data_IF_448721278834
#
_entry.id   IF_448721278834
#
_cell.length_a   1.000
_cell.length_b   1.000
_cell.length_c   1.000
_cell.angle_alpha   90.00
_cell.angle_beta   90.00
_cell.angle_gamma   90.00
#
_symmetry.space_group_name_H-M   'P 1'
#
loop_
_entity.id
_entity.type
_entity.pdbx_description
1 polymer ?
#
# COMPACT_ATOMS: atom_id res chain seq x y z
N UNK A 1 -40.00 4.32 6.32
CA UNK A 1 -38.69 4.15 5.68
C UNK A 1 -37.73 5.08 5.59
N UNK A 2 -36.84 5.92 6.53
CA UNK A 2 -35.98 6.48 6.08
C UNK A 2 -34.84 6.01 5.49
N UNK A 3 -35.39 7.17 4.33
CA UNK A 3 -33.97 7.12 2.92
C UNK A 3 -32.49 7.15 3.77
N UNK A 4 -31.89 6.00 4.00
CA UNK A 4 -30.23 5.75 4.96
C UNK A 4 -29.44 6.95 3.53
N UNK A 5 -29.12 8.16 4.21
CA UNK A 5 -28.09 8.92 3.65
C UNK A 5 -26.78 8.74 2.91
N UNK A 6 -26.56 7.85 2.32
CA UNK A 6 -25.01 7.21 1.79
C UNK A 6 -24.22 8.29 1.46
N UNK A 7 -23.47 7.84 1.53
CA UNK A 7 -22.09 8.76 0.83
C UNK A 7 -21.94 8.21 -0.23
N UNK A 8 -21.45 9.21 -1.16
CA UNK A 8 -21.32 9.16 -3.03
C UNK A 8 -20.18 7.97 -2.90
N UNK A 9 -20.81 7.10 -3.86
CA UNK A 9 -19.27 5.89 -3.77
C UNK A 9 -19.67 5.26 -5.48
N UNK A 10 -18.51 4.44 -5.57
CA UNK A 10 -18.69 3.64 -6.82
C UNK A 10 -17.91 2.44 -6.46
N UNK A 11 -18.52 1.37 -6.84
CA UNK A 11 -17.54 0.08 -7.12
C UNK A 11 -16.92 -0.65 -8.65
N UNK A 12 -16.24 -1.23 -8.09
CA UNK A 12 -15.03 -1.88 -9.27
C UNK A 12 -15.24 -2.86 -9.05
N UNK A 13 -14.68 -4.00 -10.22
CA UNK A 13 -13.97 -5.42 -9.81
C UNK A 13 -15.24 -6.30 -9.84
N UNK A 14 -14.93 -7.50 -9.87
CA UNK A 14 -15.80 -8.72 -9.42
C UNK A 14 -16.84 -8.70 -8.26
N UNK A 15 -17.91 -8.94 -8.53
CA UNK A 15 -19.13 -8.95 -7.30
C UNK A 15 -18.83 -9.50 -6.78
N UNK A 16 -18.79 -10.63 -6.62
CA UNK A 16 -18.00 -11.89 -5.43
C UNK A 16 -16.65 -11.76 -5.30
N UNK A 17 -15.89 -10.77 -5.08
CA UNK A 17 -14.86 -10.71 -4.64
C UNK A 17 -14.87 -9.83 -2.83
N UNK A 18 -13.28 -9.92 -2.59
CA UNK A 18 -13.43 -9.70 -1.22
C UNK A 18 -13.69 -8.30 -0.91
N UNK A 19 -14.76 -7.21 -0.65
CA UNK A 19 -14.23 -6.17 -0.38
C UNK A 19 -13.62 -5.13 0.18
N UNK A 20 -12.63 -4.16 -0.63
CA UNK A 20 -12.17 -3.47 -0.31
C UNK A 20 -13.12 -2.21 -0.46
N UNK A 21 -12.45 -0.98 0.75
CA UNK A 21 -13.30 -0.43 0.84
C UNK A 21 -12.12 1.09 1.02
N UNK A 22 -11.99 2.27 -0.19
CA UNK A 22 -10.62 3.25 0.32
C UNK A 22 -11.25 4.41 0.14
N UNK A 23 -10.65 4.84 1.31
CA UNK A 23 -11.16 6.33 2.41
C UNK A 23 -10.37 7.40 1.56
N UNK A 24 -10.81 8.43 1.10
CA UNK A 24 -9.92 9.38 0.93
C UNK A 24 -9.56 10.80 1.52
N UNK A 25 -8.41 11.02 1.30
CA UNK A 25 -8.08 12.40 2.66
C UNK A 25 -8.83 13.85 2.00
N UNK A 26 -8.60 14.09 3.39
CA UNK A 26 -9.27 15.60 3.46
C UNK A 26 -9.55 16.68 2.13
N UNK A 27 -9.81 16.64 1.51
CA UNK A 27 -9.59 17.92 0.28
C UNK A 27 -9.82 17.07 -0.74
N UNK A 28 -10.26 15.94 -0.55
CA UNK A 28 -9.84 14.86 -1.96
C UNK A 28 -11.21 13.99 -2.40
N UNK A 29 -11.28 14.12 -3.57
CA UNK A 29 -12.96 12.65 -3.88
C UNK A 29 -11.84 11.64 -4.10
N UNK A 30 -12.85 10.80 -4.43
CA UNK A 30 -13.04 8.92 -5.02
C UNK A 30 -11.47 9.36 -5.93
N UNK A 31 -11.39 10.40 -6.46
CA UNK A 31 -10.29 10.55 -7.83
C UNK A 31 -9.07 10.09 -7.26
N UNK A 32 -8.40 10.61 -6.07
CA UNK A 32 -6.92 10.23 -5.38
C UNK A 32 -6.64 8.88 -5.45
N UNK A 33 -7.79 7.50 -5.65
CA UNK A 33 -7.69 6.06 -5.33
C UNK A 33 -7.63 5.96 -7.16
N UNK A 34 -7.79 6.67 -8.12
CA UNK A 34 -8.00 6.44 -9.71
C UNK A 34 -6.43 5.73 -10.19
N UNK A 35 -5.23 5.58 -9.42
CA UNK A 35 -4.09 5.19 -9.67
C UNK A 35 -3.84 3.92 -9.53
N UNK A 36 -4.43 3.49 -8.24
CA UNK A 36 -4.52 2.37 -7.80
C UNK A 36 -5.36 0.93 -8.10
N UNK A 37 -6.70 2.25 -8.45
CA UNK A 37 -8.34 1.19 -8.94
C UNK A 37 -7.63 0.22 -10.68
N UNK A 38 -6.92 0.07 -11.12
CA UNK A 38 -6.88 -1.16 -12.34
C UNK A 38 -6.44 -2.43 -11.76
N UNK A 39 -5.07 -1.87 -10.78
CA UNK A 39 -4.34 -3.42 -9.80
C UNK A 39 -5.44 -3.73 -8.94
N UNK A 40 -6.11 -3.08 -8.05
CA UNK A 40 -6.93 -3.73 -7.31
C UNK A 40 -8.34 -4.47 -6.97
N UNK A 41 -8.60 -3.87 -8.24
CA UNK A 41 -10.32 -4.45 -8.90
C UNK A 41 -10.40 -5.73 -9.30
N UNK A 42 -8.50 -6.13 -9.86
CA UNK A 42 -8.84 -7.26 -10.23
C UNK A 42 -8.75 -8.85 -9.28
N UNK A 43 -9.32 -8.01 -8.02
CA UNK A 43 -9.14 -8.86 -7.30
C UNK A 43 -9.94 -9.13 -6.20
N UNK A 44 -10.21 -7.43 -6.36
CA UNK A 44 -11.08 -6.62 -4.80
C UNK A 44 -12.37 -5.94 -5.38
N UNK A 45 -13.73 -6.37 -4.77
CA UNK A 45 -14.27 -5.83 -4.96
C UNK A 45 -14.43 -4.41 -4.59
N UNK A 46 -13.99 -3.05 -5.05
CA UNK A 46 -13.62 -1.89 -4.60
C UNK A 46 -14.45 -1.09 -4.78
N UNK A 47 -14.68 -0.27 -3.30
CA UNK A 47 -15.52 0.27 -2.68
C UNK A 47 -14.79 1.78 -3.10
N UNK A 48 -15.00 3.14 -3.63
CA UNK A 48 -14.73 4.26 -3.33
C UNK A 48 -15.67 5.17 -2.96
N UNK A 49 -15.36 5.95 -2.19
CA UNK A 49 -16.38 6.90 -1.64
C UNK A 49 -15.53 8.31 -1.40
N UNK A 50 -16.68 9.57 -1.36
CA UNK A 50 -16.46 10.96 -0.69
C UNK A 50 -16.68 10.98 0.14
N UNK A 51 -15.93 11.78 1.02
CA UNK A 51 -16.23 12.31 2.37
C UNK A 51 -17.52 13.35 2.07
N UNK A 52 -18.57 13.65 3.08
CA UNK A 52 -18.98 15.23 3.40
C UNK A 52 -18.41 16.24 2.60
N UNK A 53 -19.23 16.94 1.71
CA UNK A 53 -18.77 18.37 1.19
C UNK A 53 -17.90 17.86 0.01
N UNK A 54 -17.35 16.16 -0.12
CA UNK A 54 -16.29 16.45 -0.87
C UNK A 54 -17.41 15.38 -2.18
N UNK A 55 -16.02 16.05 -3.53
CA UNK A 55 -16.59 15.55 -4.56
C UNK A 55 -18.19 14.94 -4.84
N UNK A 56 -19.50 14.15 -5.04
CA UNK A 56 -20.52 13.60 -4.90
C UNK A 56 -21.24 13.76 -3.89
N UNK A 57 -20.64 13.74 -2.38
CA UNK A 57 -20.93 13.54 -1.12
C UNK A 57 -21.51 14.37 -0.71
N UNK A 58 -22.92 14.83 -0.10
CA UNK A 58 -23.59 16.07 -0.36
C UNK A 58 -23.15 16.65 1.33
N UNK A 59 -22.97 17.77 1.44
CA UNK A 59 -22.42 18.64 2.87
C UNK A 59 -23.39 18.20 4.26
N UNK A 60 -24.25 18.46 4.19
CA UNK A 60 -25.45 18.13 4.83
C UNK A 60 -25.44 16.98 5.48
N UNK A 61 -24.35 15.62 5.27
CA UNK A 61 -24.07 14.18 5.71
C UNK A 61 -23.68 14.34 7.14
N UNK A 62 -22.78 15.71 7.25
CA UNK A 62 -22.11 15.87 8.55
C UNK A 62 -22.22 17.18 9.35
N UNK A 63 -22.33 17.41 10.66
CA UNK A 63 -22.80 18.46 11.66
C UNK A 63 -21.49 19.50 11.34
N UNK A 64 -21.46 20.69 12.18
CA UNK A 64 -20.24 21.17 12.22
C UNK A 64 -19.54 21.12 13.43
N UNK A 65 -20.28 19.78 14.39
CA UNK A 65 -19.54 19.40 15.61
C UNK A 65 -19.34 18.01 15.37
N UNK A 66 -19.24 17.55 14.19
CA UNK A 66 -18.82 16.47 13.83
C UNK A 66 -17.41 15.94 14.15
N UNK A 67 -16.97 14.27 14.47
CA UNK A 67 -16.08 13.39 14.85
C UNK A 67 -15.59 12.35 13.76
N UNK A 68 -14.58 11.91 14.34
CA UNK A 68 -14.25 10.73 12.96
C UNK A 68 -15.07 9.44 13.60
N UNK A 69 -15.97 9.30 14.99
CA UNK A 69 -16.85 8.42 14.69
C UNK A 69 -18.41 8.69 13.70
N UNK A 70 -18.81 9.90 13.76
CA UNK A 70 -19.73 10.40 12.79
C UNK A 70 -19.35 9.32 11.19
N UNK A 71 -18.01 10.28 10.74
CA UNK A 71 -17.31 9.73 9.62
C UNK A 71 -17.17 7.80 9.72
N UNK A 72 -17.12 7.41 10.47
CA UNK A 72 -16.99 5.98 10.30
C UNK A 72 -18.47 5.25 10.07
N UNK A 73 -19.06 5.91 10.79
CA UNK A 73 -20.96 5.43 11.04
C UNK A 73 -20.81 5.10 9.40
N UNK A 74 -21.03 6.56 8.64
CA UNK A 74 -20.96 6.46 7.22
C UNK A 74 -20.52 5.87 6.39
N UNK A 75 -19.46 5.21 7.02
CA UNK A 75 -18.55 4.11 6.39
C UNK A 75 -19.51 2.95 6.51
N UNK A 76 -19.72 2.75 7.74
CA UNK A 76 -20.45 1.41 8.14
C UNK A 76 -21.60 1.32 7.49
N UNK A 77 -22.93 2.10 7.52
CA UNK A 77 -24.21 2.23 6.68
C UNK A 77 -23.83 2.19 5.23
N UNK A 78 -22.52 2.57 4.47
CA UNK A 78 -22.45 2.31 3.04
C UNK A 78 -21.84 0.96 3.03
N UNK A 79 -20.95 0.09 4.06
CA UNK A 79 -20.67 -0.67 3.77
C UNK A 79 -21.76 -1.88 3.91
N UNK A 80 -22.66 -2.09 5.04
CA UNK A 80 -23.88 -2.75 5.23
C UNK A 80 -24.95 -2.49 4.03
N UNK A 81 -25.13 -1.51 3.32
CA UNK A 81 -26.01 -0.89 2.20
C UNK A 81 -25.42 -1.71 0.93
N UNK A 82 -24.35 -2.30 0.93
CA UNK A 82 -23.33 -3.10 -0.02
C UNK A 82 -23.49 -4.39 0.24
N UNK A 83 -24.21 -5.26 1.40
CA UNK A 83 -23.74 -6.33 2.13
C UNK A 83 -22.58 -6.92 2.42
N UNK A 84 -21.94 -6.05 2.42
CA UNK A 84 -20.57 -5.99 3.23
C UNK A 84 -20.67 -6.29 4.81
N UNK A 85 -20.59 -7.26 5.53
CA UNK A 85 -20.32 -7.52 6.54
C UNK A 85 -18.96 -7.10 7.11
N UNK A 86 -17.75 -7.77 6.10
CA UNK A 86 -16.44 -7.90 6.91
C UNK A 86 -15.71 -7.19 5.48
N UNK A 87 -14.75 -6.43 5.72
CA UNK A 87 -14.25 -5.67 4.26
C UNK A 87 -12.98 -5.24 4.61
N UNK A 88 -11.94 -5.53 3.99
CA UNK A 88 -10.63 -4.41 3.85
C UNK A 88 -10.71 -3.18 3.96
N UNK A 89 -10.03 -2.22 4.68
CA UNK A 89 -9.72 -1.01 4.27
C UNK A 89 -8.53 -0.06 4.22
N UNK A 90 -8.36 0.25 3.19
CA UNK A 90 -7.33 1.52 3.18
C UNK A 90 -7.77 2.76 3.33
N UNK A 91 -7.09 3.56 3.68
CA UNK A 91 -7.63 4.66 3.82
C UNK A 91 -6.37 6.15 3.81
N UNK A 92 -6.21 7.26 3.17
CA UNK A 92 -5.21 8.39 3.10
C UNK A 92 -5.95 9.43 4.46
N UNK A 93 -4.83 9.99 4.75
CA UNK A 93 -5.03 10.97 6.13
C UNK A 93 -6.39 10.57 6.86
N UNK A 94 -6.77 11.63 6.60
CA UNK A 94 -8.80 11.43 7.28
C UNK A 94 -9.09 10.24 7.06
N UNK A 95 -9.10 10.00 5.85
CA UNK A 95 -9.59 8.59 5.54
C UNK A 95 -8.87 7.50 6.34
N UNK A 96 -7.66 7.32 7.00
CA UNK A 96 -6.97 6.62 7.54
C UNK A 96 -6.90 6.69 9.05
N UNK A 97 -7.36 7.72 9.46
CA UNK A 97 -8.14 8.44 10.75
C UNK A 97 -9.35 7.18 11.02
N UNK A 98 -10.57 7.41 10.01
CA UNK A 98 -11.57 6.93 9.60
C UNK A 98 -11.17 5.13 9.89
N UNK A 99 -10.47 4.75 9.22
CA UNK A 99 -10.00 3.56 9.23
C UNK A 99 -8.89 2.86 10.63
N UNK A 100 -8.53 3.87 11.03
CA UNK A 100 -7.83 3.71 12.22
C UNK A 100 -8.99 3.39 13.50
N UNK A 101 -9.63 4.24 13.58
CA UNK A 101 -11.20 4.10 14.31
C UNK A 101 -12.23 2.69 14.49
N UNK A 102 -12.73 2.87 13.13
CA UNK A 102 -13.20 1.76 12.68
C UNK A 102 -12.63 0.08 13.14
N UNK A 103 -11.40 -0.07 13.03
CA UNK A 103 -10.65 -1.31 13.32
C UNK A 103 -10.51 -1.10 14.71
N UNK A 104 -10.45 -0.33 15.59
CA UNK A 104 -10.18 -0.54 17.08
C UNK A 104 -11.54 -0.56 17.49
N UNK A 105 -12.36 0.32 17.12
CA UNK A 105 -13.97 -0.11 17.53
C UNK A 105 -15.26 -1.01 17.11
N UNK A 106 -14.33 -1.73 15.80
CA UNK A 106 -15.41 -2.82 15.31
C UNK A 106 -14.57 -3.36 14.56
N UNK A 107 -13.14 -4.28 15.31
CA UNK A 107 -12.52 -5.31 14.69
C UNK A 107 -12.65 -6.56 13.99
N UNK A 108 -14.78 -6.69 14.63
CA UNK A 108 -14.78 -7.66 13.77
C UNK A 108 -15.36 -7.62 12.35
N UNK A 109 -15.49 -5.75 11.62
CA UNK A 109 -16.10 -5.68 10.79
C UNK A 109 -14.55 -5.55 9.77
N UNK A 110 -13.58 -4.86 10.44
CA UNK A 110 -12.12 -4.70 9.38
C UNK A 110 -11.32 -5.98 9.30
N UNK A 111 -11.18 -6.44 8.21
CA UNK A 111 -10.35 -7.62 8.44
C UNK A 111 -8.80 -7.74 7.96
N UNK A 112 -8.62 -6.52 7.14
CA UNK A 112 -7.11 -5.98 7.04
C UNK A 112 -7.27 -4.76 6.87
N UNK A 113 -6.01 -3.47 7.18
CA UNK A 113 -5.96 -2.26 7.19
C UNK A 113 -4.89 -1.55 6.49
N UNK A 114 -4.74 -0.80 5.56
CA UNK A 114 -3.92 0.24 5.27
C UNK A 114 -3.75 1.56 5.71
N UNK A 115 -2.90 2.09 6.64
CA UNK A 115 -3.08 3.64 6.66
C UNK A 115 -1.97 4.33 5.58
N UNK A 116 -2.14 5.29 5.00
CA UNK A 116 -1.81 5.79 4.13
C UNK A 116 -1.43 7.82 4.37
N UNK A 117 -0.21 7.73 4.82
CA UNK A 117 0.14 9.03 5.11
C UNK A 117 -0.62 9.69 6.25
N UNK A 118 -1.47 8.96 7.43
CA UNK A 118 -1.96 8.92 8.24
C UNK A 118 -1.45 9.11 9.67
N UNK A 119 -1.96 9.40 10.50
CA UNK A 119 -1.49 9.60 12.41
C UNK A 119 -2.88 9.54 12.73
N UNK A 120 -2.24 8.95 14.26
CA UNK A 120 -3.67 8.47 15.63
C UNK A 120 -4.02 9.97 15.91
N UNK A 121 -3.09 10.95 15.72
CA UNK A 121 -3.14 12.52 16.34
C UNK A 121 -2.94 13.37 15.42
N UNK A 122 -3.48 14.86 15.07
CA UNK A 122 -3.22 15.31 13.54
C UNK A 122 -2.98 16.77 14.23
N UNK A 123 -1.73 16.82 14.31
CA UNK A 123 -0.86 18.56 14.78
C UNK A 123 -1.97 18.83 16.01
N UNK A 124 -2.40 19.93 16.25
CA UNK A 124 -3.00 21.12 17.39
C UNK A 124 -4.64 21.07 16.88
N UNK A 125 -5.18 20.74 17.94
CA UNK A 125 -6.82 21.61 17.82
C UNK A 125 -6.84 22.76 17.74
N UNK A 126 -6.41 23.65 17.94
CA UNK A 126 -6.25 25.08 17.44
C UNK A 126 -5.82 25.26 16.09
N UNK A 127 -5.26 24.77 15.79
CA UNK A 127 -4.98 25.09 14.34
C UNK A 127 -6.22 24.39 13.14
N UNK A 128 -6.31 23.30 13.47
CA UNK A 128 -7.61 22.47 12.61
C UNK A 128 -8.66 23.91 13.00
N UNK A 129 -9.60 24.10 14.29
CA UNK A 129 -10.46 24.97 14.08
C UNK A 129 -10.19 26.17 13.35
N UNK A 130 -9.11 26.72 13.84
CA UNK A 130 -8.70 27.84 12.60
C UNK A 130 -8.41 27.73 11.34
N UNK A 131 -8.05 26.34 10.50
CA UNK A 131 -8.50 26.05 9.20
C UNK A 131 -9.87 25.97 8.63
N UNK A 132 -10.58 25.26 9.84
CA UNK A 132 -11.89 25.39 9.63
C UNK A 132 -12.70 26.92 9.24
N UNK A 133 -12.19 27.56 10.18
CA UNK A 133 -13.04 28.80 10.30
C UNK A 133 -12.53 29.96 8.99
N UNK A 134 -11.43 29.63 8.97
CA UNK A 134 -10.96 30.44 7.63
C UNK A 134 -11.45 30.03 6.29
N UNK A 135 -11.63 28.85 6.21
CA UNK A 135 -12.54 27.89 5.09
C UNK A 135 -13.93 28.51 4.86
N UNK A 136 -14.89 28.45 6.14
CA UNK A 136 -15.64 29.15 6.23
C UNK A 136 -15.96 30.62 5.50
N UNK A 137 -14.85 31.48 6.24
CA UNK A 137 -15.28 32.76 5.58
C UNK A 137 -14.46 32.79 4.84
N UNK A 138 -13.81 33.01 4.26
CA UNK A 138 -13.10 32.79 2.61
C UNK A 138 -12.77 31.75 1.35
N UNK A 139 -13.71 30.58 1.75
CA UNK A 139 -13.60 29.90 1.07
C UNK A 139 -12.70 29.21 0.90
N UNK A 140 -12.25 28.07 -0.13
CA UNK A 140 -11.57 27.23 -0.15
C UNK A 140 -10.48 27.09 -0.77
N UNK A 141 -10.27 28.71 -2.05
CA UNK A 141 -9.56 28.79 -2.76
C UNK A 141 -7.99 29.19 -2.51
N UNK A 142 -7.52 29.69 -1.20
CA UNK A 142 -6.63 30.23 -0.86
C UNK A 142 -6.17 28.76 -0.66
N UNK A 143 -6.58 27.55 0.53
CA UNK A 143 -5.80 26.76 0.94
C UNK A 143 -5.94 26.16 -0.13
N UNK A 144 -5.95 25.97 -1.37
CA UNK A 144 -6.13 25.29 -2.54
C UNK A 144 -4.85 25.69 -3.70
N UNK A 145 -4.33 26.96 -3.43
CA UNK A 145 -3.33 27.64 -4.01
C UNK A 145 -2.33 26.68 -3.25
N UNK A 146 -2.40 26.72 -1.92
CA UNK A 146 -0.91 26.26 -0.74
C UNK A 146 -1.19 24.94 -0.88
N UNK A 147 -2.03 24.16 -1.42
CA UNK A 147 -2.21 22.66 -1.35
C UNK A 147 -1.03 21.75 -1.98
N UNK A 148 -0.62 22.39 -3.01
CA UNK A 148 0.16 21.40 -3.83
C UNK A 148 2.10 21.34 -2.49
N UNK A 149 2.46 22.18 -2.28
CA UNK A 149 3.11 22.44 -1.39
C UNK A 149 3.17 21.60 -0.39
N UNK A 150 1.71 21.12 0.04
CA UNK A 150 1.71 20.10 1.51
C UNK A 150 1.63 18.95 0.97
N UNK A 151 1.13 18.48 -0.45
CA UNK A 151 0.03 17.66 -0.95
C UNK A 151 1.71 16.64 -1.74
N UNK A 152 2.47 17.53 -2.36
CA UNK A 152 3.48 16.79 -3.14
C UNK A 152 5.11 17.16 -3.05
N UNK A 153 6.08 16.33 -3.41
CA UNK A 153 7.36 16.56 -3.85
C UNK A 153 7.36 18.03 -4.57
N UNK A 154 8.39 18.95 -4.79
CA UNK A 154 8.92 19.95 -5.56
C UNK A 154 9.11 19.39 -6.93
N UNK A 155 9.57 18.31 -6.99
CA UNK A 155 9.46 17.44 -8.47
C UNK A 155 7.78 17.03 -9.17
N UNK A 156 7.29 16.65 -8.04
CA UNK A 156 5.64 16.29 -8.67
C UNK A 156 4.78 17.17 -8.60
N UNK A 157 4.73 18.70 -8.03
CA UNK A 157 3.68 19.53 -7.65
C UNK A 157 3.00 20.09 -8.60
N UNK A 158 4.22 20.23 -10.06
CA UNK A 158 3.76 20.58 -11.46
C UNK A 158 2.87 19.85 -12.76
N UNK A 159 3.19 18.28 -12.22
CA UNK A 159 2.49 17.52 -12.80
C UNK A 159 0.86 17.72 -13.77
N UNK A 160 0.44 16.98 -14.49
CA UNK A 160 -1.34 17.46 -14.42
C UNK A 160 -1.81 16.41 -13.72
N UNK A 161 -1.25 15.09 -13.24
CA UNK A 161 -1.66 14.47 -11.72
C UNK A 161 -1.99 15.30 -10.51
N UNK A 162 -1.10 15.99 -10.78
CA UNK A 162 -0.79 17.04 -9.36
C UNK A 162 -2.34 18.00 -9.15
N UNK A 163 -2.18 19.07 -10.77
CA UNK A 163 -3.11 20.02 -11.05
C UNK A 163 -4.61 19.16 -10.68
N UNK A 164 -4.97 18.19 -11.40
CA UNK A 164 -6.01 17.53 -11.86
C UNK A 164 -6.41 17.62 -10.11
N UNK A 165 -5.58 17.13 -8.69
CA UNK A 165 -6.36 17.13 -7.48
C UNK A 165 -6.69 18.21 -6.75
N UNK A 166 -5.74 19.65 -7.49
CA UNK A 166 -6.05 20.86 -6.96
C UNK A 166 -7.62 21.38 -7.73
N UNK A 167 -7.49 20.99 -8.61
CA UNK A 167 -8.89 21.25 -9.20
C UNK A 167 -10.38 20.88 -8.36
N UNK A 168 -9.80 19.55 -8.11
CA UNK A 168 -10.68 18.74 -7.28
C UNK A 168 -11.47 19.00 -5.66
N UNK A 169 -9.86 19.99 -5.46
CA UNK A 169 -9.90 20.68 -4.21
C UNK A 169 -10.51 21.82 -3.94
N UNK A 170 -10.45 22.45 -5.25
CA UNK A 170 -11.11 23.71 -5.35
C UNK A 170 -12.65 23.73 -5.47
N UNK A 171 -13.23 22.04 -5.56
CA UNK A 171 -14.85 22.08 -5.66
C UNK A 171 -15.28 21.98 -4.14
N UNK A 172 -14.40 21.46 -3.19
CA UNK A 172 -15.04 21.00 -1.92
C UNK A 172 -15.99 22.06 -1.39
N UNK A 173 -16.82 21.95 -0.69
CA UNK A 173 -18.28 22.30 -0.03
C UNK A 173 -17.18 22.71 1.54
N UNK A 174 -16.67 24.41 1.28
CA UNK A 174 -16.53 24.77 2.41
C UNK A 174 -17.26 24.47 4.35
N UNK A 175 -18.28 24.45 4.60
CA UNK A 175 -18.86 23.64 5.15
C UNK A 175 -18.52 22.51 5.40
N UNK A 176 -18.66 21.27 4.47
CA UNK A 176 -17.80 19.96 4.94
C UNK A 176 -16.53 20.28 4.98
N UNK A 177 -15.41 20.76 4.20
CA UNK A 177 -14.58 21.32 4.03
C UNK A 177 -13.96 20.99 5.98
N UNK A 178 -14.53 22.19 6.51
CA UNK A 178 -14.35 22.93 7.53
C UNK A 178 -15.16 22.20 9.20
N UNK A 179 -16.05 21.04 8.71
CA UNK A 179 -16.55 20.05 9.32
C UNK A 179 -15.14 18.73 9.61
N UNK A 180 -15.12 18.30 8.87
CA UNK A 180 -14.06 17.15 8.95
C UNK A 180 -12.57 17.83 9.31
N UNK A 181 -12.43 19.28 9.18
CA UNK A 181 -11.60 19.95 10.04
C UNK A 181 -11.89 19.91 11.83
N UNK A 182 -12.77 19.90 12.27
CA UNK A 182 -13.57 19.83 13.66
C UNK A 182 -13.27 18.42 13.90
N UNK A 183 -13.25 17.63 12.88
CA UNK A 183 -13.40 15.89 13.44
C UNK A 183 -11.82 15.67 13.80
N UNK A 184 -11.01 16.52 12.88
CA UNK A 184 -9.61 16.22 12.82
C UNK A 184 -8.61 16.81 14.06
N UNK A 185 -9.29 18.11 14.69
CA UNK A 185 -9.35 18.74 15.96
C UNK A 185 -9.83 17.55 17.20
N UNK A 186 -10.74 17.16 17.19
CA UNK A 186 -11.14 16.21 18.26
C UNK A 186 -10.20 14.82 18.45
N UNK A 187 -10.11 14.56 17.10
CA UNK A 187 -9.20 12.62 17.11
C UNK A 187 -8.00 12.40 17.99
N UNK A 188 -7.85 11.46 19.04
CA UNK A 188 -6.93 10.66 19.28
C UNK A 188 -7.38 9.48 19.65
N UNK A 189 -6.46 8.84 18.60
CA UNK A 189 -6.50 7.40 18.68
C UNK A 189 -5.57 6.61 19.61
N UNK A 190 -4.51 7.27 20.01
CA UNK A 190 -2.86 6.83 20.66
C UNK A 190 -3.49 5.61 21.54
N UNK A 191 -4.72 5.77 22.38
CA UNK A 191 -5.17 5.28 23.00
C UNK A 191 -5.80 3.33 23.07
N UNK A 192 -6.18 4.10 21.35
CA UNK A 192 -6.95 2.59 20.48
C UNK A 192 -5.98 1.58 20.02
N UNK A 193 -4.74 2.29 19.35
CA UNK A 193 -3.98 2.02 18.72
C UNK A 193 -3.96 0.15 19.47
N UNK A 194 -3.35 -0.07 20.47
CA UNK A 194 -3.25 -2.04 21.19
C UNK A 194 -4.82 -2.45 20.48
N UNK A 195 -6.09 -2.27 20.54
CA UNK A 195 -7.01 -3.03 20.24
C UNK A 195 -6.74 -3.28 18.86
N UNK A 196 -6.53 -2.65 17.85
CA UNK A 196 -6.24 -2.96 16.70
C UNK A 196 -6.17 -4.21 16.46
N UNK A 197 -6.67 -5.44 15.83
CA UNK A 197 -6.71 -6.52 15.61
C UNK A 197 -6.12 -7.30 14.01
N UNK A 198 -6.59 -6.56 13.56
CA UNK A 198 -6.75 -6.20 12.09
C UNK A 198 -4.89 -6.14 11.64
N UNK A 199 -4.39 -7.23 10.27
CA UNK A 199 -2.48 -6.69 10.41
C UNK A 199 -3.19 -5.41 9.35
N UNK A 200 -1.77 -4.37 10.30
CA UNK A 200 -2.10 -3.35 9.21
C UNK A 200 -0.80 -3.19 8.84
N UNK A 201 -1.07 -2.33 7.29
CA UNK A 201 0.32 -1.83 6.50
C UNK A 201 0.30 -0.47 6.51
N UNK A 202 1.47 0.48 6.87
CA UNK A 202 1.26 1.41 6.78
C UNK A 202 2.31 2.46 5.97
N UNK A 203 2.18 3.26 5.40
CA UNK A 203 2.71 3.66 4.14
C UNK A 203 2.72 5.30 4.42
N UNK A 204 3.93 5.52 4.78
CA UNK A 204 4.28 7.15 4.73
C UNK A 204 5.25 7.98 3.72
N UNK A 205 4.85 9.12 3.32
CA UNK A 205 6.08 10.00 2.57
C UNK A 205 7.12 10.39 3.08
N UNK A 206 8.28 10.29 2.82
CA UNK A 206 9.41 10.48 3.28
C UNK A 206 9.56 12.27 3.43
N UNK A 207 8.57 12.87 2.64
CA UNK A 207 8.64 14.49 2.82
C UNK A 207 7.27 15.05 2.73
N UNK A 208 6.83 13.93 3.50
CA UNK A 208 5.17 14.42 4.03
C UNK A 208 5.57 15.68 5.11
N UNK A 209 4.87 16.68 4.71
CA UNK A 209 5.24 17.87 6.09
C UNK A 209 3.36 18.00 6.51
N UNK A 210 2.61 17.52 5.91
CA UNK A 210 1.58 17.68 6.38
C UNK A 210 1.16 16.36 7.77
N UNK A 211 1.79 15.44 7.30
CA UNK A 211 1.96 14.09 8.28
C UNK A 211 3.20 13.50 8.39
N UNK A 212 4.28 14.37 9.46
CA UNK A 212 5.75 13.89 9.03
C UNK A 212 6.08 12.22 9.85
N UNK A 213 6.84 11.46 9.16
CA UNK A 213 7.06 10.27 9.41
C UNK A 213 6.89 9.80 10.74
N UNK A 214 7.66 10.46 11.68
CA UNK A 214 7.49 10.32 12.76
C UNK A 214 5.99 10.37 13.61
N UNK A 215 5.17 10.83 12.92
CA UNK A 215 3.63 10.51 13.65
C UNK A 215 3.50 8.89 12.26
N UNK A 216 3.49 8.80 11.41
CA UNK A 216 3.09 7.40 11.19
C UNK A 216 3.49 6.59 11.76
N UNK A 217 5.16 6.42 12.14
CA UNK A 217 5.61 5.25 12.84
C UNK A 217 5.16 5.87 14.46
N UNK A 218 4.21 6.67 14.97
CA UNK A 218 3.79 6.16 16.33
C UNK A 218 2.66 5.54 15.93
N UNK A 219 1.85 5.63 15.02
CA UNK A 219 0.89 4.56 14.55
C UNK A 219 1.61 3.13 14.29
N UNK A 220 2.43 2.66 13.90
CA UNK A 220 3.35 1.71 13.79
C UNK A 220 4.00 1.04 15.00
N UNK A 221 4.47 1.72 15.67
CA UNK A 221 4.82 1.20 17.18
C UNK A 221 3.71 0.64 18.39
N UNK A 222 2.52 1.65 18.12
CA UNK A 222 1.01 1.26 18.56
C UNK A 222 0.14 0.51 17.93
N UNK A 223 0.71 -0.43 17.24
CA UNK A 223 -0.77 -1.51 16.24
C UNK A 223 0.62 -2.44 16.30
N UNK A 224 0.03 -3.64 17.27
CA UNK A 224 0.50 -4.99 17.18
C UNK A 224 1.18 -5.68 15.97
N UNK A 225 0.39 -6.16 14.84
CA UNK A 225 0.38 -6.74 13.82
C UNK A 225 0.69 -5.57 12.57
N UNK A 226 1.67 -4.79 12.81
CA UNK A 226 1.97 -3.71 11.78
C UNK A 226 3.24 -3.67 11.07
N UNK A 227 3.23 -3.35 9.51
CA UNK A 227 4.12 -2.93 8.56
C UNK A 227 4.82 -1.72 8.10
N UNK A 228 5.78 -0.60 8.39
CA UNK A 228 6.10 0.60 7.84
C UNK A 228 7.08 0.72 6.54
N UNK A 229 6.36 0.86 5.84
CA UNK A 229 7.36 1.22 4.50
C UNK A 229 6.88 2.96 4.38
N UNK A 230 8.32 3.45 4.53
CA UNK A 230 8.53 4.83 3.83
C UNK A 230 8.70 4.79 2.42
N UNK A 231 8.31 5.88 2.04
CA UNK A 231 8.42 5.58 0.67
C UNK A 231 9.76 7.39 0.19
N UNK A 232 10.76 7.00 -0.54
CA UNK A 232 11.86 7.88 -0.08
C UNK A 232 11.69 9.27 -1.01
N UNK A 233 10.30 9.38 -1.81
CA UNK A 233 10.53 10.10 -3.42
C UNK A 233 9.05 10.83 -3.14
N UNK A 234 8.18 10.79 -1.77
CA UNK A 234 6.73 11.24 -1.80
C UNK A 234 6.63 11.55 -0.85
N UNK A 235 5.35 12.81 -0.80
CA UNK A 235 4.77 13.65 0.26
C UNK A 235 3.78 12.94 0.62
N UNK A 236 2.48 13.95 0.71
CA UNK A 236 1.29 13.48 1.60
C UNK A 236 0.54 12.34 0.89
N UNK A 237 0.26 13.01 -0.56
CA UNK A 237 -0.51 12.23 -1.70
C UNK A 237 0.21 10.93 -2.29
N UNK A 238 1.26 10.14 -1.62
CA UNK A 238 2.04 9.11 -2.01
C UNK A 238 1.15 7.91 -3.18
N UNK A 239 -0.06 8.04 -2.95
CA UNK A 239 -0.80 7.38 -3.47
C UNK A 239 -0.59 7.58 -5.50
N UNK A 240 -0.63 9.15 -5.62
CA UNK A 240 -1.04 9.86 -6.65
C UNK A 240 0.90 10.17 -6.83
N UNK A 241 1.38 10.06 -6.11
CA UNK A 241 3.09 10.58 -6.25
C UNK A 241 4.03 9.55 -7.05
N UNK A 242 3.64 8.03 -6.17
CA UNK A 242 4.31 6.91 -6.27
C UNK A 242 3.60 5.91 -6.66
N UNK A 243 2.81 6.01 -7.69
CA UNK A 243 1.05 5.12 -7.53
C UNK A 243 1.62 3.37 -7.61
N UNK A 244 2.96 2.64 -8.61
CA UNK A 244 3.46 1.72 -8.55
C UNK A 244 3.66 1.34 -7.28
N UNK A 245 4.52 2.12 -6.29
CA UNK A 245 5.08 1.70 -5.29
C UNK A 245 3.90 1.72 -4.01
N UNK A 246 2.63 2.59 -3.95
CA UNK A 246 1.96 2.04 -3.33
C UNK A 246 1.29 0.88 -3.80
N UNK A 247 0.72 0.92 -4.87
CA UNK A 247 0.39 -0.09 -5.50
C UNK A 247 0.67 -1.58 -5.30
N UNK A 248 2.20 -1.69 -5.14
CA UNK A 248 2.75 -2.88 -4.83
C UNK A 248 2.79 -3.47 -3.36
N UNK A 249 2.39 -2.19 -2.34
CA UNK A 249 2.51 -2.41 -0.77
C UNK A 249 1.42 -2.71 -0.64
N UNK A 250 -0.07 -2.32 -0.69
CA UNK A 250 -1.25 -2.44 -0.83
C UNK A 250 -1.54 -4.54 -1.69
N UNK A 251 -1.15 -4.43 -2.94
CA UNK A 251 -0.99 -5.61 -3.45
C UNK A 251 -0.58 -7.08 -2.69
N UNK A 252 0.57 -6.41 -1.92
CA UNK A 252 1.32 -7.34 -0.59
C UNK A 252 0.25 -7.72 0.25
N UNK A 253 -0.14 -6.65 1.17
CA UNK A 253 -0.49 -6.04 2.06
C UNK A 253 -2.00 -7.33 1.96
N UNK A 254 -2.96 -7.08 0.90
CA UNK A 254 -4.21 -7.23 0.42
C UNK A 254 -4.67 -9.01 -0.22
N UNK A 255 -2.92 -9.35 -0.22
CA UNK A 255 -3.17 -10.48 -1.06
C UNK A 255 -3.39 -11.88 -0.28
N UNK A 256 -3.90 -11.36 1.28
CA UNK A 256 -3.47 -12.43 2.41
C UNK A 256 -2.43 -12.86 2.35
N UNK A 257 -2.66 -14.11 3.62
CA UNK A 257 -1.47 -15.09 3.68
C UNK A 257 -1.49 -16.09 2.41
N UNK A 258 -0.60 -16.46 1.85
CA UNK A 258 -0.90 -16.91 0.38
C UNK A 258 -1.71 -18.35 0.79
N UNK A 259 -2.65 -18.43 -0.14
CA UNK A 259 -4.33 -19.59 -0.50
C UNK A 259 -3.30 -20.56 0.69
N UNK A 260 -2.36 -20.58 0.62
CA UNK A 260 -1.71 -21.68 1.77
C UNK A 260 -0.99 -21.43 2.57
N UNK A 261 -1.24 -21.46 3.85
CA UNK A 261 0.15 -20.59 5.00
C UNK A 261 1.27 -22.01 4.51
N UNK A 262 2.74 -21.58 3.92
CA UNK A 262 3.80 -22.67 3.73
C UNK A 262 3.91 -22.41 2.13
N UNK A 263 3.19 -21.75 1.42
CA UNK A 263 3.57 -21.76 0.01
C UNK A 263 4.72 -21.05 0.04
N UNK A 264 5.08 -19.91 0.12
CA UNK A 264 6.27 -19.62 0.31
C UNK A 264 7.39 -20.04 0.71
N UNK A 265 7.29 -21.03 1.62
CA UNK A 265 8.60 -21.60 2.33
C UNK A 265 8.66 -22.75 1.19
N UNK A 266 7.36 -23.38 1.02
CA UNK A 266 7.03 -24.76 -0.14
C UNK A 266 7.66 -24.36 -1.22
N UNK A 267 7.66 -23.46 -1.83
CA UNK A 267 8.04 -22.86 -3.17
C UNK A 267 9.99 -22.74 -2.96
N UNK A 268 10.32 -21.86 -2.11
CA UNK A 268 11.47 -21.31 -1.45
C UNK A 268 12.29 -22.52 -1.51
N UNK A 269 11.71 -23.87 -0.90
CA UNK A 269 12.32 -24.83 -0.93
C UNK A 269 12.23 -25.69 -2.09
N UNK A 270 11.09 -25.92 -2.98
CA UNK A 270 11.25 -26.39 -4.33
C UNK A 270 12.30 -25.46 -5.50
N UNK A 271 12.29 -24.25 -4.93
CA UNK A 271 13.70 -23.82 -5.99
C UNK A 271 14.91 -23.60 -5.41
N UNK A 272 15.23 -23.55 -4.40
CA UNK A 272 16.51 -23.73 -3.80
C UNK A 272 16.81 -24.47 -3.22
N UNK A 273 15.82 -25.57 -2.87
CA UNK A 273 16.38 -26.92 -1.82
C UNK A 273 16.58 -26.87 -0.41
N UNK A 274 15.82 -27.84 0.28
CA UNK A 274 15.63 -27.80 1.62
C UNK A 274 17.01 -27.96 2.71
N UNK A 275 18.27 -28.43 1.72
CA UNK A 275 19.55 -28.18 2.87
C UNK A 275 19.93 -26.35 2.61
N UNK A 276 19.60 -25.46 1.71
CA UNK A 276 19.79 -24.26 1.44
C UNK A 276 19.04 -23.54 2.65
N UNK A 277 17.45 -24.04 2.22
CA UNK A 277 16.44 -23.41 3.11
C UNK A 277 16.74 -23.67 5.21
N UNK A 278 17.28 -25.00 5.48
CA UNK A 278 17.32 -25.17 6.60
C UNK A 278 18.47 -24.65 6.94
N UNK A 279 19.35 -24.54 6.21
CA UNK A 279 21.06 -23.47 7.12
C UNK A 279 20.54 -22.25 7.26
N UNK A 280 19.88 -21.49 6.48
CA UNK A 280 19.37 -20.12 5.84
C UNK A 280 18.46 -19.72 7.81
N UNK A 281 17.49 -20.70 7.71
CA UNK A 281 16.62 -20.94 8.60
C UNK A 281 17.55 -20.68 10.18
N UNK A 282 18.11 -22.07 10.33
CA UNK A 282 19.27 -21.91 11.11
C UNK A 282 19.75 -21.10 12.10
N UNK A 283 20.59 -20.08 10.39
CA UNK A 283 21.01 -18.67 10.89
C UNK A 283 20.65 -17.69 10.73
N UNK A 284 18.96 -17.58 10.86
CA UNK A 284 18.01 -16.69 11.20
C UNK A 284 18.76 -15.88 12.76
N UNK A 285 18.51 -15.05 12.73
CA UNK A 285 18.48 -14.09 13.99
C UNK A 285 17.64 -13.32 14.20
N UNK A 286 16.88 -12.61 15.39
CA UNK A 286 16.16 -11.52 15.31
C UNK A 286 16.20 -10.62 14.79
N UNK A 287 17.71 -9.95 14.51
CA UNK A 287 17.60 -8.83 13.88
C UNK A 287 17.32 -9.25 12.21
N UNK A 288 17.32 -10.18 11.89
CA UNK A 288 17.64 -11.06 10.34
C UNK A 288 16.09 -11.51 10.15
N UNK A 289 15.01 -11.76 10.99
CA UNK A 289 13.76 -12.35 10.91
C UNK A 289 12.90 -11.90 10.42
N UNK A 290 13.03 -10.04 10.45
CA UNK A 290 11.83 -9.49 9.97
C UNK A 290 11.73 -9.55 7.88
N UNK A 291 13.49 -9.62 7.92
CA UNK A 291 14.25 -10.00 6.59
C UNK A 291 13.69 -10.81 5.94
N UNK A 292 13.82 -11.77 6.69
CA UNK A 292 13.80 -13.02 6.06
C UNK A 292 12.06 -14.11 5.78
N UNK A 293 11.32 -13.12 6.44
CA UNK A 293 10.23 -13.37 6.57
C UNK A 293 9.66 -12.54 5.56
N UNK A 294 9.98 -10.93 5.16
CA UNK A 294 9.68 -10.43 4.41
C UNK A 294 10.47 -11.04 2.74
N UNK A 295 11.57 -11.81 2.77
CA UNK A 295 11.45 -12.46 1.13
C UNK A 295 11.13 -13.98 0.80
N UNK A 296 10.54 -14.56 2.80
CA UNK A 296 9.88 -15.58 2.04
C UNK A 296 8.97 -14.92 1.63
N UNK A 297 7.80 -14.37 2.01
CA UNK A 297 6.50 -13.99 1.56
C UNK A 297 6.21 -13.65 -0.02
N UNK A 298 7.33 -12.06 -0.10
CA UNK A 298 7.32 -11.61 -1.12
C UNK A 298 7.44 -12.37 -2.52
N UNK A 299 8.89 -12.72 -2.22
CA UNK A 299 9.72 -13.15 -3.15
C UNK A 299 9.03 -14.06 -3.39
N UNK A 300 9.06 -15.21 -2.97
CA UNK A 300 8.51 -16.61 -2.69
C UNK A 300 6.86 -17.19 -3.15
N UNK A 301 6.24 -16.43 -2.02
CA UNK A 301 5.14 -16.66 -1.86
C UNK A 301 4.07 -15.54 -2.71
N UNK A 302 4.67 -15.03 -3.34
CA UNK A 302 3.92 -13.72 -3.67
C UNK A 302 4.66 -13.57 -5.67
N UNK A 303 5.86 -13.40 -5.87
CA UNK A 303 6.38 -13.44 -7.33
C UNK A 303 6.78 -14.60 -7.72
N UNK A 304 7.18 -15.60 -7.26
CA UNK A 304 7.49 -17.07 -7.85
C UNK A 304 6.10 -18.36 -7.78
N UNK A 305 5.30 -18.03 -7.33
CA UNK A 305 4.01 -18.59 -6.96
C UNK A 305 2.90 -18.17 -7.75
N UNK A 306 2.92 -16.81 -8.66
CA UNK A 306 2.20 -16.53 -9.68
C UNK A 306 1.95 -16.87 -10.43
N UNK A 307 0.49 -17.24 -11.53
CA UNK A 307 0.74 -18.04 -12.52
C UNK A 307 1.11 -16.88 -13.81
N UNK A 308 1.56 -17.59 -14.51
CA UNK A 308 1.49 -16.96 -15.90
C UNK A 308 3.06 -17.22 -16.36
N UNK A 309 3.82 -17.35 -15.69
CA UNK A 309 5.17 -18.49 -16.03
C UNK A 309 5.66 -19.37 -15.39
N UNK A 310 5.84 -19.99 -16.23
CA UNK A 310 6.94 -21.29 -15.87
C UNK A 310 7.80 -20.85 -14.65
N UNK A 311 8.25 -22.32 -13.76
CA UNK A 311 9.63 -21.52 -12.85
C UNK A 311 11.10 -22.58 -14.03
N UNK A 312 10.80 -22.76 -15.26
CA UNK A 312 11.99 -22.53 -16.01
C UNK A 312 12.17 -21.35 -16.50
N UNK A 313 10.87 -20.46 -17.22
CA UNK A 313 11.25 -19.46 -17.75
C UNK A 313 11.91 -18.36 -16.44
N UNK A 314 11.10 -18.53 -15.48
CA UNK A 314 11.44 -17.57 -14.02
C UNK A 314 13.08 -17.33 -13.72
N UNK A 315 13.55 -19.31 -13.64
CA UNK A 315 14.70 -19.32 -13.79
C UNK A 315 15.99 -18.36 -14.99
N UNK A 316 15.39 -18.63 -15.97
CA UNK A 316 16.21 -17.75 -17.13
C UNK A 316 16.39 -16.37 -16.56
N UNK A 317 14.94 -15.95 -16.43
CA UNK A 317 15.04 -14.23 -16.04
C UNK A 317 15.91 -14.31 -14.94
N UNK A 318 15.72 -14.70 -13.97
CA UNK A 318 16.70 -14.09 -12.77
C UNK A 318 17.83 -14.81 -12.91
N UNK A 319 18.62 -16.04 -13.46
CA UNK A 319 20.02 -16.01 -14.13
C UNK A 319 20.73 -14.30 -14.86
N UNK A 320 19.52 -13.98 -15.69
CA UNK A 320 19.74 -12.82 -16.55
C UNK A 320 20.08 -11.38 -15.74
N UNK A 321 19.05 -11.47 -14.66
CA UNK A 321 18.90 -10.94 -14.05
C UNK A 321 20.31 -10.47 -12.92
N UNK A 322 20.96 -11.65 -12.29
CA UNK A 322 21.65 -12.16 -11.36
C UNK A 322 23.37 -11.36 -12.61
N UNK A 323 23.34 -11.50 -13.25
CA UNK A 323 24.54 -11.59 -13.97
C UNK A 323 24.23 -9.86 -14.56
N UNK A 324 23.33 -9.33 -14.94
CA UNK A 324 23.62 -7.84 -15.16
C UNK A 324 23.80 -6.90 -14.10
N UNK A 325 23.47 -7.28 -13.04
CA UNK A 325 23.09 -7.01 -11.55
C UNK A 325 24.83 -7.39 -10.82
N UNK A 326 25.87 -7.95 -11.42
CA UNK A 326 27.07 -8.37 -11.33
C UNK A 326 27.03 -8.94 -9.69
N UNK A 327 26.03 -10.72 -9.51
CA UNK A 327 25.62 -10.71 -8.03
C UNK A 327 26.42 -12.25 -8.56
N UNK A 328 27.35 -12.43 -8.66
CA UNK A 328 27.81 -13.88 -8.59
C UNK A 328 27.97 -15.06 -7.37
N UNK A 329 27.72 -14.37 -6.09
CA UNK A 329 27.21 -15.38 -5.28
C UNK A 329 26.31 -16.26 -5.29
N UNK A 330 25.32 -15.47 -5.48
CA UNK A 330 23.53 -15.51 -5.42
C UNK A 330 23.37 -15.84 -7.08
N UNK A 331 24.37 -15.94 -7.95
CA UNK A 331 24.01 -16.61 -9.26
C UNK A 331 24.00 -17.80 -9.10
N UNK A 332 25.96 -18.56 -8.38
CA UNK A 332 25.61 -20.01 -8.39
C UNK A 332 24.89 -20.59 -7.64
N UNK A 333 24.02 -19.84 -6.89
CA UNK A 333 22.51 -20.57 -6.07
C UNK A 333 21.90 -20.85 -7.27
N UNK A 334 21.08 -19.59 -7.85
CA UNK A 334 20.08 -20.04 -8.87
C UNK A 334 20.90 -20.60 -10.47
N UNK A 335 21.90 -20.93 -10.34
CA UNK A 335 22.45 -21.78 -11.44
C UNK A 335 22.07 -23.28 -10.93
N UNK A 336 22.21 -23.67 -9.70
CA UNK A 336 21.66 -24.97 -8.63
C UNK A 336 20.03 -25.09 -9.25
N UNK A 337 19.53 -23.79 -8.58
CA UNK A 337 17.76 -23.77 -9.00
C UNK A 337 17.47 -23.78 -10.11
N UNK A 338 18.06 -23.61 -11.00
CA UNK A 338 17.78 -23.48 -12.29
C UNK A 338 17.58 -24.84 -13.31
N UNK A 339 18.56 -25.85 -12.95
CA UNK A 339 18.88 -27.22 -12.65
C UNK A 339 17.44 -28.40 -12.29
N UNK A 340 17.15 -27.69 -11.07
CA UNK A 340 15.83 -27.85 -10.53
C UNK A 340 14.76 -27.58 -11.06
N UNK A 341 14.48 -26.31 -11.35
CA UNK A 341 13.69 -26.30 -12.04
C UNK A 341 12.83 -26.69 -13.43
N UNK A 342 14.43 -27.60 -13.59
CA UNK A 342 14.03 -28.50 -15.18
C UNK A 342 15.42 -28.24 -16.33
N UNK A 343 16.03 -27.31 -16.05
CA UNK A 343 16.78 -26.62 -17.22
C UNK A 343 17.70 -27.30 -17.54
N UNK A 344 18.24 -27.77 -18.56
CA UNK A 344 19.48 -28.55 -19.15
C UNK A 344 20.60 -27.60 -18.82
N UNK A 345 21.97 -27.73 -18.67
CA UNK A 345 23.16 -27.16 -18.33
C UNK A 345 23.41 -26.59 -20.16
N UNK A 346 22.91 -26.92 -21.36
CA UNK A 346 22.65 -26.80 -22.84
C UNK A 346 21.73 -25.39 -22.22
N UNK A 347 20.47 -25.23 -21.43
CA UNK A 347 19.47 -24.13 -21.86
C UNK A 347 20.16 -23.45 -20.69
N UNK A 348 20.88 -23.44 -19.73
CA UNK A 348 21.66 -22.69 -19.02
C UNK A 348 22.57 -21.60 -19.93
N UNK A 349 23.27 -22.42 -20.77
CA UNK A 349 24.50 -22.03 -21.22
C UNK A 349 23.89 -21.00 -22.87
N UNK A 350 22.79 -21.22 -23.34
CA UNK A 350 22.15 -20.20 -24.14
C UNK A 350 21.89 -18.99 -23.59
N UNK A 351 21.10 -18.97 -22.24
CA UNK A 351 20.44 -17.92 -21.50
C UNK A 351 22.10 -17.15 -20.87
N UNK A 352 22.95 -17.95 -20.87
CA UNK A 352 24.20 -17.01 -20.36
C UNK A 352 25.04 -16.21 -21.81
N UNK A 353 24.81 -16.72 -23.00
CA UNK A 353 24.75 -16.53 -24.10
C UNK A 353 24.19 -14.92 -24.09
N UNK A 354 22.68 -15.13 -24.18
CA UNK A 354 22.43 -14.27 -24.42
C UNK A 354 22.94 -12.66 -23.41
N UNK A 355 23.26 -13.14 -22.12
CA UNK A 355 23.73 -12.09 -21.37
C UNK A 355 24.84 -11.39 -22.48
N UNK A 356 25.56 -12.20 -22.99
CA UNK A 356 26.85 -11.52 -23.62
C UNK A 356 26.72 -10.60 -24.45
N UNK A 357 25.39 -9.97 -25.16
CA UNK A 357 25.07 -9.62 -26.27
C UNK A 357 24.14 -8.06 -25.26
N UNK A 358 23.48 -8.59 -23.90
CA UNK A 358 22.64 -7.52 -23.58
C UNK A 358 23.87 -6.93 -22.30
N UNK A 359 24.60 -7.58 -21.63
CA UNK A 359 25.37 -7.29 -20.57
C UNK A 359 26.53 -6.95 -20.46
N UNK A 360 27.24 -7.40 -21.76
CA UNK A 360 28.62 -7.56 -22.55
C UNK A 360 29.64 -8.88 -21.85
N UNK A 361 30.11 -9.07 -23.21
CA UNK A 361 31.27 -10.33 -22.76
C UNK A 361 31.70 -10.75 -21.48
N UNK A 362 32.44 -9.42 -20.44
CA UNK A 362 33.23 -9.49 -19.34
C UNK A 362 32.26 -9.94 -18.68
N UNK A 363 30.69 -9.70 -18.33
CA UNK A 363 30.19 -10.18 -17.65
C UNK A 363 29.66 -11.80 -17.83
N UNK A 364 29.09 -12.11 -19.00
CA UNK A 364 28.77 -13.36 -19.20
C UNK A 364 30.15 -14.53 -19.37
N UNK A 365 31.44 -13.91 -19.36
CA UNK A 365 32.61 -14.61 -18.58
C UNK A 365 32.63 -15.44 -17.77
N UNK A 366 32.17 -14.36 -16.43
CA UNK A 366 32.12 -14.36 -15.01
C UNK A 366 31.11 -15.24 -14.90
N UNK A 367 30.09 -14.96 -15.80
CA UNK A 367 28.62 -16.20 -15.16
C UNK A 367 28.76 -17.40 -15.95
N UNK A 368 29.89 -18.03 -17.02
CA UNK A 368 30.43 -18.82 -17.21
C UNK A 368 31.02 -20.05 -16.37
N UNK A 369 32.03 -18.51 -16.05
CA UNK A 369 32.99 -19.43 -15.01
C UNK A 369 32.13 -19.95 -13.62
N UNK A 370 30.91 -18.94 -12.88
CA UNK A 370 30.20 -19.24 -11.86
C UNK A 370 29.61 -20.62 -12.72
N UNK A 371 28.80 -20.28 -13.55
CA UNK A 371 27.51 -21.92 -14.11
C UNK A 371 28.66 -23.08 -14.25
N UNK A 372 30.03 -22.99 -14.91
CA UNK A 372 30.52 -24.27 -14.74
C UNK A 372 31.25 -24.92 -13.57
N UNK A 373 31.48 -23.77 -12.43
CA UNK A 373 31.71 -24.29 -11.13
C UNK A 373 30.34 -25.34 -10.19
N UNK A 374 29.26 -25.09 -11.02
CA UNK A 374 28.24 -25.76 -10.42
C UNK A 374 27.62 -26.83 -11.19
N UNK A 375 28.01 -26.49 -13.05
CA UNK A 375 27.23 -27.81 -13.35
C UNK A 375 28.39 -29.22 -13.57
N UNK A 376 29.69 -28.78 -13.77
CA UNK A 376 30.52 -29.92 -13.64
C UNK A 376 31.27 -30.15 -12.37
N UNK A 377 31.22 -29.21 -11.41
CA UNK A 377 31.46 -29.87 -10.02
C UNK A 377 30.35 -30.02 -8.97
#
# INVERSE_FOLDING_TARGET
MNRRRLLHHRVDGPHDAPVLVLGPSLGTSLAVWAPQLPGLARRHRTVRWDLPGHGGSPASLLGPDATVDDLAGLVLDLADSLGAERFAYAGISLGGAIGTHLAARHPERVTSLALICSAARFGTPPAWHERGRLVREKGIAALAASAPDRWFTPAFRQTAAAEALIQDHRSVDPGGYAACCHALAAVDLRDALPRITAPTLIVAGRADRAVPPDRTRELADGIADSTLVVLPRAAHLATVEQPQAVLAALHHHFAGAPEHPGAGEAMRRAVLGDDHVDRAAAATTAFTAPFQDFITHYAWGGIWTRPGLDLRTRSCITLTALVAGGRHEELALHVRAALRNGLTPEEISEVLLQTAVYCGVPAANAAFAVARRVVEG
#
